data_IF_678858653990
#
_entry.id   IF_678858653990
#
_cell.length_a   1.000
_cell.length_b   1.000
_cell.length_c   1.000
_cell.angle_alpha   90.00
_cell.angle_beta   90.00
_cell.angle_gamma   90.00
#
_symmetry.space_group_name_H-M   'P 1'
#
loop_
_entity.id
_entity.type
_entity.pdbx_description
1 polymer ?
#
# COMPACT_ATOMS: atom_id res chain seq x y z
N UNK A 1 6.70 -58.43 -30.20
CA UNK A 1 7.11 -57.37 -30.02
C UNK A 1 7.19 -56.75 -28.63
N UNK A 2 7.56 -56.63 -27.98
CA UNK A 2 7.69 -55.73 -26.21
C UNK A 2 8.37 -54.18 -26.85
N UNK A 3 7.92 -53.07 -27.09
CA UNK A 3 8.82 -52.18 -27.24
C UNK A 3 8.58 -51.81 -25.89
N UNK A 4 10.06 -51.70 -25.00
CA UNK A 4 10.32 -51.21 -23.34
C UNK A 4 10.45 -49.52 -23.87
N UNK A 5 9.54 -49.19 -22.91
CA UNK A 5 9.31 -47.63 -22.80
C UNK A 5 10.74 -47.50 -21.87
N UNK A 6 12.03 -46.66 -22.54
CA UNK A 6 12.72 -46.25 -21.57
C UNK A 6 12.56 -44.98 -20.20
N UNK A 7 12.63 -45.28 -18.94
CA UNK A 7 12.32 -44.29 -17.86
C UNK A 7 12.97 -42.89 -18.86
N UNK A 8 11.91 -41.87 -19.00
CA UNK A 8 12.53 -40.40 -18.59
C UNK A 8 13.36 -40.10 -17.06
N UNK A 9 14.31 -39.27 -17.42
CA UNK A 9 15.40 -38.99 -16.39
C UNK A 9 14.75 -38.28 -15.53
N UNK A 10 14.55 -38.53 -14.16
CA UNK A 10 14.04 -37.99 -13.33
C UNK A 10 14.66 -36.65 -13.46
N UNK A 11 14.41 -35.63 -13.55
CA UNK A 11 14.48 -34.15 -12.72
C UNK A 11 15.54 -34.42 -11.37
N UNK A 12 16.36 -34.06 -11.10
CA UNK A 12 17.24 -34.08 -9.82
C UNK A 12 16.76 -32.84 -9.63
N UNK A 13 16.14 -32.65 -8.20
CA UNK A 13 15.99 -31.89 -7.57
C UNK A 13 17.42 -31.05 -7.51
N UNK A 14 18.06 -29.85 -8.13
CA UNK A 14 18.99 -29.55 -7.66
C UNK A 14 18.71 -27.84 -6.90
N UNK A 15 18.72 -27.82 -5.50
CA UNK A 15 19.25 -26.89 -4.78
C UNK A 15 20.20 -26.34 -4.87
N UNK A 16 21.27 -25.69 -5.36
CA UNK A 16 22.47 -25.00 -5.69
C UNK A 16 22.35 -24.04 -4.28
N UNK A 17 22.99 -24.16 -2.98
CA UNK A 17 23.15 -23.25 -2.01
C UNK A 17 24.66 -22.29 -2.58
N UNK A 18 24.89 -21.47 -2.66
CA UNK A 18 25.92 -20.30 -2.94
C UNK A 18 25.98 -19.33 -1.87
N UNK A 19 27.41 -19.08 -1.56
CA UNK A 19 27.42 -18.40 -0.78
C UNK A 19 28.00 -17.24 -1.25
N UNK A 20 28.04 -16.09 -1.04
CA UNK A 20 27.95 -14.95 -1.70
C UNK A 20 29.01 -14.07 -0.67
N UNK A 21 30.23 -13.77 -0.99
CA UNK A 21 31.49 -12.82 0.20
C UNK A 21 30.72 -11.30 -0.16
N UNK A 22 31.54 -10.59 0.65
CA UNK A 22 30.41 -9.07 1.00
C UNK A 22 31.46 -8.35 -0.26
N UNK A 23 30.57 -8.54 -1.43
CA UNK A 23 31.08 -7.89 -2.36
C UNK A 23 29.86 -7.62 -3.57
N UNK A 24 29.94 -6.31 -3.58
CA UNK A 24 28.16 -6.12 -4.56
C UNK A 24 28.07 -6.83 -5.99
N UNK A 25 29.66 -6.98 -6.90
CA UNK A 25 30.04 -7.45 -8.05
C UNK A 25 29.40 -9.15 -7.66
N UNK A 26 29.79 -9.69 -6.48
CA UNK A 26 29.80 -11.65 -6.36
C UNK A 26 27.74 -11.65 -6.08
N UNK A 27 27.63 -10.65 -6.00
CA UNK A 27 26.18 -10.55 -5.26
C UNK A 27 25.09 -10.80 -6.55
N UNK A 28 25.75 -9.72 -7.49
CA UNK A 28 25.03 -9.61 -9.25
C UNK A 28 25.50 -10.77 -10.02
N UNK A 29 26.59 -10.95 -10.09
CA UNK A 29 27.15 -12.23 -10.63
C UNK A 29 26.56 -13.86 -9.90
N UNK A 30 25.83 -13.86 -8.56
CA UNK A 30 25.29 -14.81 -7.76
C UNK A 30 23.52 -14.60 -8.74
N UNK A 31 23.16 -13.44 -8.69
CA UNK A 31 21.57 -13.80 -8.95
C UNK A 31 22.06 -13.88 -10.65
N UNK A 32 22.90 -13.35 -11.59
CA UNK A 32 22.80 -13.99 -12.97
C UNK A 32 23.14 -15.35 -12.82
N UNK A 33 23.95 -15.99 -12.67
CA UNK A 33 23.74 -17.39 -12.37
C UNK A 33 22.77 -18.51 -12.12
N UNK A 34 22.14 -17.67 -10.82
CA UNK A 34 20.92 -18.36 -10.28
C UNK A 34 19.56 -18.33 -11.08
N UNK A 35 19.48 -16.78 -11.81
CA UNK A 35 18.86 -17.18 -12.85
C UNK A 35 18.71 -18.07 -14.27
N UNK A 36 19.78 -18.29 -14.51
CA UNK A 36 20.64 -19.12 -15.72
C UNK A 36 20.35 -20.42 -15.08
N UNK A 37 20.26 -21.08 -14.24
CA UNK A 37 19.90 -22.23 -13.42
C UNK A 37 19.02 -23.02 -13.42
N UNK A 38 18.70 -24.32 -14.15
CA UNK A 38 17.37 -25.19 -14.24
C UNK A 38 16.51 -25.27 -13.45
N UNK A 39 16.87 -25.33 -12.00
CA UNK A 39 16.32 -25.25 -10.90
C UNK A 39 16.27 -23.57 -9.77
N UNK A 40 15.63 -24.72 -8.66
CA UNK A 40 15.64 -23.03 -7.75
C UNK A 40 16.94 -23.32 -6.75
N UNK A 41 17.32 -22.30 -6.72
CA UNK A 41 18.98 -21.84 -6.13
C UNK A 41 18.71 -20.59 -4.54
N UNK A 42 19.47 -21.19 -3.59
CA UNK A 42 19.63 -20.41 -2.39
C UNK A 42 20.89 -19.91 -2.35
N UNK A 43 20.75 -18.28 -2.40
CA UNK A 43 21.89 -17.44 -1.90
C UNK A 43 21.93 -17.14 -0.65
N UNK A 44 23.44 -17.24 -0.18
CA UNK A 44 23.51 -16.42 1.36
C UNK A 44 24.27 -16.02 1.10
N UNK A 45 24.24 -14.51 1.42
CA UNK A 45 25.11 -13.28 1.22
C UNK A 45 26.13 -13.68 2.91
N UNK A 46 26.83 -12.79 2.58
CA UNK A 46 27.87 -12.71 3.61
C UNK A 46 27.09 -12.04 5.21
N UNK A 47 27.36 -12.59 6.31
CA UNK A 47 26.82 -12.23 7.40
C UNK A 47 26.82 -10.63 7.94
N UNK A 48 25.60 -9.86 8.06
CA UNK A 48 25.80 -8.66 8.32
C UNK A 48 26.40 -7.56 7.29
N UNK A 49 27.10 -8.23 6.08
CA UNK A 49 27.50 -7.45 5.09
C UNK A 49 26.76 -7.14 4.62
N UNK A 50 27.15 -5.40 4.63
CA UNK A 50 26.78 -4.30 3.85
C UNK A 50 27.04 -4.29 2.32
N UNK A 51 25.65 -4.64 0.55
CA UNK A 51 26.28 -4.76 0.05
C UNK A 51 25.53 -3.31 -0.43
N UNK A 52 26.62 -2.23 -0.60
CA UNK A 52 26.45 -0.62 -1.31
C UNK A 52 26.93 -1.02 -2.99
N UNK A 53 25.45 -0.64 -3.59
CA UNK A 53 25.15 -0.51 -4.98
C UNK A 53 25.57 0.78 -5.01
N UNK A 54 26.57 1.36 -6.10
CA UNK A 54 27.42 2.39 -6.54
C UNK A 54 26.77 2.53 -7.67
N UNK A 55 26.29 1.73 -8.51
CA UNK A 55 25.57 1.69 -10.21
C UNK A 55 24.37 1.07 -10.39
N UNK A 56 23.48 0.34 -11.12
CA UNK A 56 22.66 -0.18 -11.70
C UNK A 56 23.50 -1.34 -12.02
N UNK A 57 22.22 -2.68 -12.29
CA UNK A 57 23.38 -3.78 -12.77
C UNK A 57 23.13 -3.88 -13.86
N UNK A 58 24.32 -4.50 -14.82
CA UNK A 58 24.73 -4.86 -16.24
C UNK A 58 23.39 -4.96 -17.10
N UNK A 59 23.21 -4.01 -18.24
CA UNK A 59 22.07 -4.18 -19.25
C UNK A 59 21.06 -4.02 -18.86
N UNK A 60 20.82 -3.38 -17.37
CA UNK A 60 19.73 -2.50 -16.68
C UNK A 60 19.86 -1.14 -16.21
N UNK A 61 18.91 -0.10 -16.74
CA UNK A 61 19.27 1.08 -15.82
C UNK A 61 18.46 1.74 -14.95
N UNK A 62 17.37 0.80 -14.64
CA UNK A 62 16.70 0.59 -13.63
C UNK A 62 16.67 0.16 -12.10
N UNK A 63 17.34 -1.06 -12.03
CA UNK A 63 17.31 -1.66 -11.23
C UNK A 63 18.67 -2.14 -10.79
N UNK A 64 19.22 -2.03 -9.74
CA UNK A 64 20.72 -2.43 -8.75
C UNK A 64 21.04 -3.64 -8.97
N UNK A 65 20.41 -4.72 -8.71
CA UNK A 65 20.48 -6.06 -8.84
C UNK A 65 19.75 -6.42 -10.26
N UNK A 66 20.52 -7.61 -11.13
CA UNK A 66 19.59 -7.94 -11.86
C UNK A 66 17.99 -8.41 -11.60
N UNK A 67 17.09 -8.74 -12.75
CA UNK A 67 15.64 -8.88 -12.40
C UNK A 67 16.09 -10.20 -11.69
N UNK A 68 14.93 -10.63 -10.81
CA UNK A 68 14.73 -12.12 -10.62
C UNK A 68 14.06 -12.74 -11.54
N UNK A 69 14.31 -13.96 -12.55
CA UNK A 69 13.51 -14.55 -13.26
C UNK A 69 13.40 -15.99 -12.88
N UNK A 70 14.44 -16.36 -12.11
CA UNK A 70 13.80 -18.01 -11.58
C UNK A 70 13.49 -17.92 -9.85
N UNK A 71 13.03 -19.12 -9.65
CA UNK A 71 13.04 -19.34 -7.98
C UNK A 71 14.13 -19.24 -7.26
N UNK A 72 14.64 -18.25 -6.93
CA UNK A 72 15.43 -17.88 -6.31
C UNK A 72 15.49 -17.61 -4.33
N UNK A 73 15.71 -17.74 -3.44
CA UNK A 73 15.75 -17.82 -1.89
C UNK A 73 16.80 -17.10 -1.79
N UNK A 74 16.81 -16.11 -1.04
CA UNK A 74 17.95 -14.91 -0.34
C UNK A 74 18.04 -15.14 1.10
N UNK A 75 18.93 -15.77 1.80
CA UNK A 75 18.64 -16.25 3.51
C UNK A 75 19.76 -14.83 3.78
N UNK A 76 19.39 -13.84 4.03
CA UNK A 76 20.54 -12.67 3.98
C UNK A 76 21.00 -12.64 5.12
N UNK A 77 21.12 -13.45 6.16
CA UNK A 77 21.89 -13.34 7.02
C UNK A 77 22.48 -11.97 7.72
N UNK A 78 21.04 -10.86 7.75
CA UNK A 78 21.69 -9.77 8.58
C UNK A 78 22.23 -8.78 7.96
N UNK A 79 21.80 -8.84 5.92
CA UNK A 79 22.63 -8.38 5.33
C UNK A 79 21.96 -6.87 4.99
N UNK A 80 23.00 -5.82 4.84
CA UNK A 80 21.70 -5.24 4.20
C UNK A 80 22.43 -4.37 2.57
N UNK A 81 21.32 -4.74 1.71
CA UNK A 81 22.07 -4.60 0.47
C UNK A 81 20.58 -3.28 0.33
N UNK A 82 21.64 -2.18 -0.01
CA UNK A 82 21.59 0.02 -0.17
C UNK A 82 21.79 -0.01 -1.27
N UNK A 83 21.03 1.30 -2.17
CA UNK A 83 22.04 1.81 -2.94
C UNK A 83 22.41 3.16 -2.25
N UNK A 84 23.92 3.84 -2.94
CA UNK A 84 24.71 4.52 -2.18
C UNK A 84 24.15 5.94 -2.66
N UNK A 85 23.85 6.97 -2.14
CA UNK A 85 23.40 8.14 -2.06
C UNK A 85 23.86 8.59 -2.90
N UNK A 86 25.28 8.90 -3.08
CA UNK A 86 26.12 9.33 -4.70
C UNK A 86 25.76 8.67 -5.78
N UNK A 87 25.17 7.43 -6.12
CA UNK A 87 24.73 6.67 -6.82
C UNK A 87 23.79 7.17 -7.88
N UNK A 88 24.05 6.78 -9.19
CA UNK A 88 22.86 7.29 -9.89
C UNK A 88 21.03 6.63 -9.31
N UNK A 89 20.17 7.24 -9.79
CA UNK A 89 18.42 7.03 -9.06
C UNK A 89 18.38 5.52 -9.91
N UNK A 90 18.06 4.37 -9.00
CA UNK A 90 17.32 2.77 -9.20
C UNK A 90 16.65 2.37 -8.37
N UNK A 91 15.94 1.37 -8.21
CA UNK A 91 15.66 0.50 -7.85
C UNK A 91 16.41 -0.33 -7.11
N UNK A 92 16.26 -1.47 -6.00
CA UNK A 92 17.06 -2.00 -5.71
C UNK A 92 16.58 -3.51 -6.31
N UNK A 93 15.39 -3.80 -6.17
CA UNK A 93 14.98 -5.35 -6.95
C UNK A 93 13.83 -5.13 -7.67
N UNK A 94 14.06 -5.80 -8.44
CA UNK A 94 13.15 -6.41 -9.04
C UNK A 94 12.35 -7.87 -9.47
N UNK A 95 11.21 -8.53 -9.40
CA UNK A 95 10.80 -9.96 -9.31
C UNK A 95 9.85 -9.61 -11.09
N UNK A 96 10.38 -10.73 -11.46
CA UNK A 96 10.03 -10.13 -13.23
C UNK A 96 8.52 -11.50 -12.83
N UNK A 97 7.58 -11.20 -13.89
CA UNK A 97 6.31 -12.23 -13.95
C UNK A 97 7.02 -13.64 -13.78
N UNK A 98 7.68 -14.36 -14.36
CA UNK A 98 8.16 -15.45 -14.04
C UNK A 98 9.03 -15.49 -12.77
N UNK A 99 9.66 -14.66 -12.23
CA UNK A 99 10.49 -14.90 -11.05
C UNK A 99 9.66 -15.21 -9.54
N UNK A 100 10.25 -16.05 -8.86
CA UNK A 100 10.33 -16.06 -7.79
C UNK A 100 10.90 -15.88 -6.38
N UNK A 101 10.74 -15.19 -5.57
CA UNK A 101 11.67 -14.64 -4.73
C UNK A 101 11.61 -15.14 -3.66
N UNK A 102 12.00 -15.55 -2.35
CA UNK A 102 12.30 -15.95 -0.95
C UNK A 102 13.03 -14.98 -0.08
N UNK A 103 12.60 -13.73 0.32
CA UNK A 103 13.97 -13.04 1.39
C UNK A 103 13.77 -12.77 2.52
N UNK A 104 14.63 -13.34 3.30
CA UNK A 104 14.68 -13.44 4.68
C UNK A 104 15.94 -13.15 5.11
N UNK A 105 15.74 -12.43 6.46
CA UNK A 105 16.55 -12.05 7.37
C UNK A 105 17.68 -10.50 6.52
N UNK A 106 16.82 -9.78 5.31
CA UNK A 106 17.59 -8.79 4.63
C UNK A 106 16.96 -7.55 5.05
N UNK A 107 18.06 -6.91 4.74
CA UNK A 107 17.50 -4.85 4.72
C UNK A 107 17.97 -4.21 3.53
N UNK A 108 16.99 -4.12 2.95
CA UNK A 108 16.75 -3.53 1.51
C UNK A 108 16.28 -1.75 1.86
N UNK A 109 17.40 -1.19 1.10
CA UNK A 109 17.04 0.50 1.33
C UNK A 109 18.00 1.09 0.74
N UNK A 110 17.37 2.45 0.53
CA UNK A 110 18.12 3.82 -0.11
C UNK A 110 17.59 3.82 -1.76
N UNK A 111 17.10 2.74 -1.91
CA UNK A 111 16.62 2.14 -3.88
C UNK A 111 15.39 3.74 -4.14
N UNK A 112 16.06 4.03 -5.13
CA UNK A 112 14.99 5.30 -5.94
C UNK A 112 15.01 4.95 -6.98
N UNK A 113 13.24 4.26 -7.56
CA UNK A 113 12.88 4.32 -8.66
C UNK A 113 12.07 6.09 -9.43
N UNK A 114 12.73 5.99 -10.64
CA UNK A 114 12.73 7.25 -11.29
C UNK A 114 11.46 7.00 -12.53
N UNK A 115 10.78 5.53 -13.02
CA UNK A 115 10.37 5.22 -14.08
C UNK A 115 8.94 5.05 -14.11
N UNK A 116 8.12 5.74 -13.28
CA UNK A 116 6.54 5.78 -12.86
C UNK A 116 5.97 6.62 -14.09
N UNK A 117 5.00 5.99 -14.42
CA UNK A 117 4.54 5.02 -15.02
C UNK A 117 4.77 4.84 -16.40
N UNK A 118 6.79 4.23 -17.17
CA UNK A 118 6.96 4.65 -18.18
C UNK A 118 6.66 3.41 -18.82
N UNK A 119 6.06 2.24 -18.23
CA UNK A 119 5.95 0.81 -18.82
C UNK A 119 4.85 0.65 -17.97
N UNK A 120 4.00 -0.27 -18.55
CA UNK A 120 3.12 -1.54 -18.06
C UNK A 120 4.02 -2.49 -16.97
N UNK A 121 4.03 -2.05 -15.42
CA UNK A 121 5.14 -3.11 -14.44
C UNK A 121 5.75 -1.92 -13.49
N UNK A 122 5.38 -2.27 -12.35
CA UNK A 122 6.07 -1.74 -11.15
C UNK A 122 6.85 -0.88 -10.98
N UNK A 123 6.50 0.58 -9.96
CA UNK A 123 7.01 1.63 -9.22
C UNK A 123 8.02 1.38 -8.30
N UNK A 124 8.33 -0.21 -7.45
CA UNK A 124 8.74 -0.31 -6.36
C UNK A 124 10.14 0.22 -6.11
N UNK A 125 10.20 1.56 -5.07
CA UNK A 125 11.47 2.36 -5.27
C UNK A 125 12.39 1.31 -4.38
N UNK A 126 11.86 0.10 -3.65
CA UNK A 126 12.50 -0.89 -3.01
C UNK A 126 12.70 -2.03 -3.87
N UNK A 127 11.24 -2.27 -3.80
CA UNK A 127 11.13 -3.36 -4.56
C UNK A 127 9.97 -3.17 -5.06
N UNK A 128 10.03 -4.03 -6.27
CA UNK A 128 9.10 -4.21 -7.56
C UNK A 128 9.04 -5.35 -7.63
N UNK A 129 7.13 -6.22 -7.66
CA UNK A 129 7.10 -7.60 -7.72
C UNK A 129 5.99 -7.07 -8.71
N UNK A 130 6.58 -8.17 -10.23
CA UNK A 130 5.42 -8.71 -11.04
C UNK A 130 5.13 -9.81 -10.57
N UNK A 131 6.37 -10.97 -10.44
CA UNK A 131 6.14 -12.10 -9.76
C UNK A 131 5.44 -12.58 -8.60
N UNK A 132 6.08 -13.49 -8.36
CA UNK A 132 5.85 -14.54 -6.38
C UNK A 132 6.62 -14.13 -5.48
N UNK A 133 6.45 -13.70 -4.30
CA UNK A 133 7.53 -12.94 -3.46
C UNK A 133 6.82 -13.00 -2.27
N UNK A 134 7.90 -13.89 -1.05
CA UNK A 134 7.34 -14.02 0.14
C UNK A 134 8.79 -13.34 1.23
N UNK A 135 8.75 -12.02 1.74
CA UNK A 135 9.47 -11.24 2.64
C UNK A 135 9.50 -11.70 3.78
N UNK A 136 10.67 -12.53 5.11
CA UNK A 136 10.45 -12.61 6.22
C UNK A 136 11.23 -12.06 7.10
N UNK A 137 11.16 -11.77 7.91
CA UNK A 137 11.87 -11.19 9.23
C UNK A 137 13.05 -10.31 8.47
N UNK A 138 12.55 -9.33 7.64
CA UNK A 138 13.48 -8.57 6.59
C UNK A 138 13.02 -6.96 6.66
N UNK A 139 13.55 -5.95 6.12
CA UNK A 139 13.38 -4.52 6.51
C UNK A 139 13.37 -3.93 5.03
N UNK A 140 12.42 -3.33 4.78
CA UNK A 140 12.37 -2.12 3.29
C UNK A 140 12.25 -1.17 3.53
N UNK A 141 13.52 0.35 3.66
CA UNK A 141 13.04 0.88 4.71
C UNK A 141 13.67 2.17 3.50
N UNK A 142 13.75 3.66 3.93
CA UNK A 142 14.27 4.69 3.18
C UNK A 142 14.28 4.30 1.79
N UNK A 143 13.26 3.85 1.21
CA UNK A 143 13.50 4.01 -0.41
C UNK A 143 12.09 4.90 -0.85
N UNK A 144 12.75 5.07 -2.02
CA UNK A 144 11.61 6.36 -2.81
C UNK A 144 11.26 5.60 -3.78
N UNK A 145 10.25 6.06 -4.31
CA UNK A 145 9.56 6.20 -6.05
C UNK A 145 8.86 7.60 -6.13
N UNK A 146 9.38 8.18 -7.41
CA UNK A 146 9.53 9.42 -7.93
C UNK A 146 8.98 9.60 -9.10
N UNK A 147 8.35 10.28 -9.56
CA UNK A 147 7.40 10.64 -10.81
C UNK A 147 6.73 12.07 -11.26
N UNK A 148 6.89 12.26 -12.15
CA UNK A 148 5.71 13.66 -12.94
C UNK A 148 4.81 13.44 -13.24
N UNK A 149 4.56 12.17 -13.58
CA UNK A 149 3.37 11.43 -14.00
C UNK A 149 2.41 10.69 -12.77
N UNK A 150 2.57 9.78 -12.57
CA UNK A 150 2.39 8.94 -11.37
C UNK A 150 3.22 8.42 -10.47
N UNK A 151 2.96 8.34 -8.73
CA UNK A 151 4.21 7.91 -8.07
C UNK A 151 3.55 6.66 -7.12
N UNK A 152 3.96 5.80 -7.41
CA UNK A 152 3.77 4.19 -6.19
C UNK A 152 4.69 3.28 -5.93
N UNK A 153 4.26 3.22 -4.57
CA UNK A 153 4.88 1.91 -3.72
C UNK A 153 6.33 2.32 -3.57
N UNK A 154 6.22 3.53 -2.72
CA UNK A 154 7.71 4.24 -2.23
C UNK A 154 9.33 3.00 -1.74
N UNK A 155 8.60 2.01 -0.81
CA UNK A 155 8.98 0.55 -0.35
C UNK A 155 8.89 -0.10 -1.42
N UNK A 156 7.70 -0.92 -1.43
CA UNK A 156 6.99 -1.87 -2.17
C UNK A 156 5.84 -1.79 -3.17
N UNK A 157 6.22 -1.94 -4.38
CA UNK A 157 5.08 -2.51 -5.45
C UNK A 157 4.89 -3.90 -5.55
N UNK A 158 3.08 -3.83 -5.71
CA UNK A 158 3.13 -5.55 -6.07
C UNK A 158 2.07 -5.34 -7.12
N UNK A 159 2.50 -5.63 -8.31
CA UNK A 159 1.47 -6.00 -9.13
C UNK A 159 1.43 -7.85 -9.39
N UNK A 160 2.21 -8.11 -8.69
CA UNK A 160 2.47 -9.82 -8.70
C UNK A 160 1.72 -10.43 -7.45
N UNK A 161 1.54 -11.57 -6.74
CA UNK A 161 1.21 -11.91 -5.22
C UNK A 161 2.95 -11.91 -4.45
N UNK A 162 2.46 -11.18 -3.24
CA UNK A 162 3.34 -10.96 -2.39
C UNK A 162 2.58 -11.41 -1.00
N UNK A 163 3.90 -11.96 -0.22
CA UNK A 163 3.67 -12.46 1.62
C UNK A 163 4.53 -11.41 2.11
N UNK A 164 4.21 -10.81 3.19
CA UNK A 164 5.00 -10.53 3.92
C UNK A 164 4.97 -10.63 5.19
N UNK A 165 6.05 -11.38 6.39
CA UNK A 165 5.82 -11.84 7.30
C UNK A 165 6.75 -11.06 8.29
N UNK A 166 6.50 -10.89 9.74
CA UNK A 166 7.36 -10.67 10.36
C UNK A 166 8.06 -9.31 9.57
N UNK A 167 7.96 -8.70 9.02
CA UNK A 167 8.38 -7.70 7.99
C UNK A 167 8.20 -5.86 8.63
N UNK A 168 9.45 -5.39 8.57
CA UNK A 168 9.17 -3.85 8.92
C UNK A 168 9.13 -2.79 7.63
N UNK A 169 8.14 -2.46 6.78
CA UNK A 169 8.25 -1.27 6.39
C UNK A 169 8.25 0.00 6.45
N UNK A 170 9.46 0.75 6.23
CA UNK A 170 9.45 1.90 7.11
C UNK A 170 10.42 3.17 6.58
N UNK A 171 9.81 4.49 6.58
CA UNK A 171 10.90 5.50 6.03
C UNK A 171 10.34 5.82 4.74
N UNK A 172 9.42 5.03 4.00
CA UNK A 172 9.60 5.04 2.24
C UNK A 172 8.94 6.08 1.65
N UNK A 173 9.19 6.38 0.86
CA UNK A 173 8.21 7.67 0.20
C UNK A 173 7.90 7.32 -1.37
N UNK A 174 6.67 7.96 -1.06
CA UNK A 174 5.96 7.88 -3.45
C UNK A 174 5.79 9.28 -2.90
N UNK A 175 6.97 10.07 -4.13
CA UNK A 175 6.89 11.69 -4.19
C UNK A 175 6.47 11.54 -5.84
N UNK A 176 5.12 12.35 -6.24
CA UNK A 176 4.57 12.85 -7.27
C UNK A 176 5.09 14.58 -7.28
N UNK A 177 5.56 14.34 -8.67
CA UNK A 177 6.81 15.98 -8.56
C UNK A 177 6.52 16.87 -10.24
N UNK A 178 5.05 16.18 -11.06
CA UNK A 178 4.44 16.66 -12.00
C UNK A 178 3.29 18.19 -11.33
N UNK A 179 3.67 19.03 -12.87
CA UNK A 179 2.58 20.16 -12.36
C UNK A 179 1.30 20.31 -12.81
N UNK A 180 0.30 18.53 -13.25
CA UNK A 180 -0.29 18.66 -13.27
C UNK A 180 -1.35 17.62 -12.35
N UNK A 181 -2.17 17.92 -12.34
CA UNK A 181 -2.99 16.89 -11.35
C UNK A 181 -3.04 15.42 -11.88
N UNK A 182 -2.80 14.85 -10.79
CA UNK A 182 -2.30 13.17 -11.07
C UNK A 182 -2.14 12.57 -9.62
N UNK A 183 -1.38 11.51 -9.13
CA UNK A 183 -1.75 10.88 -8.07
C UNK A 183 -0.53 10.32 -7.84
N UNK A 184 -0.27 10.03 -6.43
CA UNK A 184 0.93 9.20 -5.34
C UNK A 184 -0.07 8.59 -4.30
N UNK A 185 0.33 7.42 -4.46
CA UNK A 185 0.18 5.90 -3.71
C UNK A 185 0.74 4.97 -3.32
N UNK A 186 0.35 4.66 -1.92
CA UNK A 186 1.53 3.67 -1.34
C UNK A 186 3.08 3.82 -0.86
N UNK A 187 2.88 4.81 -0.33
CA UNK A 187 4.86 5.71 0.48
C UNK A 187 5.30 4.35 1.52
N UNK A 188 4.61 3.21 1.85
CA UNK A 188 5.36 2.18 2.09
C UNK A 188 4.76 1.31 1.05
N UNK A 189 3.85 0.51 0.90
CA UNK A 189 3.11 -0.42 0.00
C UNK A 189 2.58 0.15 -0.85
N UNK A 190 2.82 -0.24 -2.49
CA UNK A 190 1.42 -0.36 -3.18
C UNK A 190 0.99 -1.96 -3.86
N UNK A 191 -0.09 -1.88 -4.20
CA UNK A 191 -0.74 -3.15 -4.04
C UNK A 191 -2.02 -3.42 -4.97
N UNK A 192 -1.57 -3.91 -6.15
CA UNK A 192 -2.66 -3.93 -7.03
C UNK A 192 -2.48 -5.88 -7.80
N UNK A 193 -1.68 -6.23 -7.29
CA UNK A 193 -2.34 -7.72 -6.83
C UNK A 193 -2.29 -8.98 -5.45
N UNK A 194 -2.66 -9.75 -5.24
CA UNK A 194 -2.85 -10.66 -4.12
C UNK A 194 -1.90 -10.40 -3.01
N UNK A 195 -1.93 -9.79 -1.82
CA UNK A 195 -1.04 -9.60 -0.80
C UNK A 195 -1.61 -9.51 0.90
N UNK A 196 -0.76 -10.51 1.10
CA UNK A 196 -0.69 -11.12 2.52
C UNK A 196 0.34 -10.24 3.50
N UNK A 197 0.12 -9.87 4.83
CA UNK A 197 0.73 -9.05 5.58
C UNK A 197 0.37 -9.92 7.07
N UNK A 198 1.41 -10.59 7.38
CA UNK A 198 1.50 -10.74 9.17
C UNK A 198 2.51 -10.68 9.58
N UNK A 199 1.84 -10.04 10.80
CA UNK A 199 2.93 -9.26 11.45
C UNK A 199 3.64 -8.30 11.17
N UNK A 200 5.09 -7.98 11.98
CA UNK A 200 5.29 -6.56 11.46
C UNK A 200 5.09 -5.23 11.52
N UNK A 201 5.71 -4.49 11.34
CA UNK A 201 5.04 -2.82 10.91
C UNK A 201 5.13 -2.20 9.43
N UNK A 202 4.61 -1.22 9.88
CA UNK A 202 4.59 -0.72 8.58
C UNK A 202 4.43 1.17 8.82
N UNK A 203 5.15 1.18 8.98
CA UNK A 203 5.47 2.79 9.49
C UNK A 203 6.09 4.04 9.21
N UNK A 204 6.12 5.60 9.25
CA UNK A 204 6.96 6.80 8.83
C UNK A 204 6.83 6.70 7.49
N UNK A 205 5.98 6.04 6.46
CA UNK A 205 6.24 6.02 5.52
C UNK A 205 5.41 7.40 5.09
N UNK A 206 5.44 7.79 3.46
CA UNK A 206 4.97 9.14 3.28
C UNK A 206 4.60 9.24 1.76
N UNK A 207 3.26 9.32 1.53
CA UNK A 207 3.13 9.98 0.14
C UNK A 207 3.04 11.35 0.01
N UNK A 208 3.40 11.96 -0.83
CA UNK A 208 3.57 13.47 -0.86
C UNK A 208 3.47 13.57 -2.26
N UNK A 209 2.33 14.80 -2.72
CA UNK A 209 2.49 15.20 -3.78
C UNK A 209 2.53 16.61 -3.81
N UNK A 210 3.02 17.29 -5.48
CA UNK A 210 3.27 18.93 -5.62
C UNK A 210 2.51 19.68 -5.09
N UNK A 211 2.33 21.12 -4.88
CA UNK A 211 1.40 21.81 -4.23
C UNK A 211 0.71 22.39 -5.63
N UNK A 212 -0.65 22.70 -5.51
CA UNK A 212 -1.82 23.49 -6.42
C UNK A 212 -1.70 22.43 -7.90
N UNK A 213 -1.31 21.37 -7.71
CA UNK A 213 -2.00 20.62 -8.77
C UNK A 213 -3.28 20.21 -8.75
N UNK A 214 -4.22 19.84 -7.53
CA UNK A 214 -5.17 19.57 -7.24
C UNK A 214 -5.13 17.76 -7.18
N UNK A 215 -3.46 17.24 -6.91
CA UNK A 215 -3.12 16.05 -6.83
C UNK A 215 -4.08 14.65 -5.52
N UNK A 216 -3.73 13.51 -5.66
CA UNK A 216 -4.15 12.55 -5.08
C UNK A 216 -2.84 11.91 -4.31
N UNK A 217 -3.09 12.22 -2.73
CA UNK A 217 -1.95 12.07 -2.24
C UNK A 217 -2.65 10.19 -0.97
N UNK A 218 -2.54 9.49 -1.36
CA UNK A 218 -3.34 8.09 -0.80
C UNK A 218 -2.84 6.98 -0.34
N UNK A 219 -2.90 6.57 0.81
CA UNK A 219 -2.54 4.89 1.36
C UNK A 219 -1.03 5.31 2.11
N UNK A 220 -0.72 6.09 2.61
CA UNK A 220 0.91 6.41 3.12
C UNK A 220 1.52 5.41 3.39
N UNK A 221 0.75 4.67 4.21
CA UNK A 221 1.42 3.14 4.88
C UNK A 221 1.32 2.38 4.03
N UNK A 222 0.21 1.94 3.21
CA UNK A 222 -1.06 1.03 2.33
C UNK A 222 -1.82 1.56 1.78
N UNK A 223 -1.41 1.48 0.58
CA UNK A 223 -2.80 1.46 -0.64
C UNK A 223 -2.58 0.01 -1.53
N UNK A 224 -3.96 -0.60 -1.40
CA UNK A 224 -4.60 -1.38 -2.23
C UNK A 224 -5.58 -1.57 -3.34
N UNK A 225 -5.33 -2.02 -4.40
CA UNK A 225 -6.48 -2.35 -5.29
C UNK A 225 -6.79 -3.60 -5.54
N UNK A 226 -6.35 -4.63 -4.69
CA UNK A 226 -6.16 -6.00 -5.06
C UNK A 226 -6.50 -6.62 -3.78
N UNK A 227 -7.17 -7.97 -3.57
CA UNK A 227 -7.37 -8.71 -2.29
C UNK A 227 -6.09 -8.59 -1.33
N UNK A 228 -6.60 -8.59 -0.41
CA UNK A 228 -5.10 -8.02 1.00
C UNK A 228 -5.85 -8.84 2.51
N UNK A 229 -4.85 -9.58 2.73
CA UNK A 229 -5.44 -9.92 4.17
C UNK A 229 -3.79 -9.06 5.35
N UNK A 230 -4.60 -8.57 6.47
CA UNK A 230 -3.68 -8.15 7.35
C UNK A 230 -3.71 -8.82 8.48
N UNK A 231 -2.90 -9.30 9.27
CA UNK A 231 -2.96 -10.41 10.59
C UNK A 231 -1.66 -9.37 11.66
N UNK A 232 -2.20 -8.93 12.62
CA UNK A 232 -1.31 -9.05 13.96
C UNK A 232 -0.29 -7.56 13.78
N UNK A 233 -0.19 -6.37 12.40
CA UNK A 233 0.35 -5.80 12.45
C UNK A 233 -0.11 -4.65 12.85
N UNK A 234 0.91 -3.50 13.19
CA UNK A 234 1.02 -2.37 13.22
C UNK A 234 1.03 -1.30 12.25
N UNK A 235 0.18 -0.41 11.67
CA UNK A 235 0.36 0.61 10.70
C UNK A 235 0.26 1.89 11.75
N UNK A 236 1.25 2.87 11.86
CA UNK A 236 1.20 3.79 12.18
C UNK A 236 2.26 4.72 11.88
N UNK A 237 2.17 5.94 12.05
CA UNK A 237 2.91 7.29 12.01
C UNK A 237 3.16 7.29 10.33
N UNK A 238 2.00 6.96 9.32
CA UNK A 238 2.52 7.15 7.64
C UNK A 238 1.67 8.49 7.78
N UNK A 239 2.13 9.19 6.09
CA UNK A 239 1.92 10.49 6.34
C UNK A 239 0.99 10.82 4.77
N UNK A 240 0.14 11.18 4.22
CA UNK A 240 -0.28 11.45 3.47
C UNK A 240 -0.09 12.94 3.21
N UNK A 241 0.01 13.56 1.91
CA UNK A 241 0.49 14.53 2.23
C UNK A 241 0.13 15.56 0.57
N UNK A 242 -0.69 16.08 0.71
CA UNK A 242 -1.18 16.48 -0.49
C UNK A 242 -1.81 18.15 -0.30
N UNK A 243 -1.34 19.52 -0.75
CA UNK A 243 -1.59 20.76 -0.52
C UNK A 243 -2.40 20.79 -1.47
N UNK A 244 -3.04 21.98 -1.78
CA UNK A 244 -4.29 22.13 -2.98
C UNK A 244 -5.17 21.09 -3.26
N UNK A 245 -4.66 19.57 -2.96
CA UNK A 245 -5.12 18.52 -3.49
C UNK A 245 -5.89 17.58 -2.38
N UNK A 246 -6.08 16.29 -2.13
CA UNK A 246 -6.61 15.62 -1.81
C UNK A 246 -5.64 14.68 -0.86
N UNK A 247 -5.57 14.11 0.09
CA UNK A 247 -4.76 13.33 1.45
C UNK A 247 -5.86 12.30 1.55
N UNK A 248 -5.30 11.38 1.64
CA UNK A 248 -6.64 10.07 2.34
C UNK A 248 -5.90 9.20 2.97
N UNK A 249 -5.88 8.86 3.84
CA UNK A 249 -5.55 7.85 4.95
C UNK A 249 -4.12 7.51 4.84
N UNK A 250 -3.44 6.22 6.11
CA UNK A 250 -2.67 5.70 5.90
C UNK A 250 -2.86 4.02 5.31
N UNK A 251 -4.05 3.64 5.36
CA UNK A 251 -4.35 2.53 4.88
C UNK A 251 -5.82 2.58 3.96
N UNK A 252 -5.25 2.36 2.39
CA UNK A 252 -6.49 2.91 1.64
C UNK A 252 -7.11 1.24 1.18
N UNK A 253 -8.25 1.48 0.58
CA UNK A 253 -8.86 -0.26 -0.11
C UNK A 253 -9.84 0.34 -1.39
N UNK A 254 -9.64 -0.14 -2.46
CA UNK A 254 -10.58 0.53 -3.34
C UNK A 254 -10.40 -1.07 -4.68
N UNK A 255 -10.48 -1.62 -4.21
CA UNK A 255 -10.89 -3.10 -4.95
C UNK A 255 -11.89 -3.11 -5.90
N UNK A 256 -12.28 -3.17 -6.81
CA UNK A 256 -13.70 -2.97 -7.38
C UNK A 256 -14.36 -4.27 -7.33
N UNK A 257 -13.39 -5.75 -7.42
CA UNK A 257 -14.05 -7.06 -7.20
C UNK A 257 -13.85 -7.69 -5.96
N UNK A 258 -14.34 -8.36 -5.62
CA UNK A 258 -13.80 -9.05 -4.76
C UNK A 258 -12.61 -10.06 -4.58
N UNK A 259 -12.09 -10.54 -3.82
CA UNK A 259 -11.82 -10.43 -2.52
C UNK A 259 -11.72 -9.55 -1.99
N UNK A 260 -12.86 -8.80 -0.79
CA UNK A 260 -12.38 -7.84 0.02
C UNK A 260 -11.12 -7.73 0.64
N UNK A 261 -11.21 -6.56 1.31
CA UNK A 261 -9.64 -6.04 2.51
C UNK A 261 -10.33 -6.58 3.90
N UNK A 262 -8.93 -7.94 4.46
CA UNK A 262 -9.51 -8.69 5.57
C UNK A 262 -8.31 -8.22 6.23
N UNK A 263 -8.65 -7.33 7.51
CA UNK A 263 -7.97 -7.32 8.78
C UNK A 263 -8.43 -7.74 10.33
N UNK A 264 -7.47 -8.60 10.70
CA UNK A 264 -7.61 -8.82 12.24
C UNK A 264 -6.06 -8.83 12.88
N UNK A 265 -6.75 -8.54 14.14
CA UNK A 265 -5.58 -7.85 15.02
C UNK A 265 -4.87 -6.88 14.99
N UNK A 266 -5.06 -6.17 14.09
CA UNK A 266 -4.15 -5.25 13.51
C UNK A 266 -4.29 -3.77 14.43
N UNK A 267 -3.59 -2.88 14.41
CA UNK A 267 -3.63 -1.41 15.20
C UNK A 267 -2.99 -0.33 14.10
N UNK A 268 -4.17 0.26 13.93
CA UNK A 268 -3.69 1.03 12.68
C UNK A 268 -3.88 2.47 13.97
N UNK A 269 -3.05 3.78 14.29
CA UNK A 269 -2.46 4.52 14.57
C UNK A 269 -1.85 5.38 14.41
N UNK A 270 -1.82 6.64 15.08
CA UNK A 270 -0.77 7.95 14.57
C UNK A 270 -0.63 8.33 13.45
N UNK A 271 -1.67 7.80 12.74
CA UNK A 271 -1.49 8.62 11.28
C UNK A 271 -1.96 9.55 10.63
N UNK A 272 -1.28 10.06 9.74
CA UNK A 272 -2.17 11.51 9.30
C UNK A 272 -2.56 11.76 7.82
N UNK A 273 -3.52 12.21 7.21
CA UNK A 273 -3.62 12.69 6.38
C UNK A 273 -3.56 14.33 6.40
N UNK A 274 -2.98 15.33 5.93
CA UNK A 274 -2.59 16.39 5.58
C UNK A 274 -3.46 16.81 4.06
N UNK A 275 -3.76 17.85 4.34
CA UNK A 275 -4.28 18.56 2.87
C UNK A 275 -4.99 20.02 2.83
N UNK A 276 -3.70 21.21 3.08
CA UNK A 276 -3.74 22.65 3.62
C UNK A 276 -4.02 22.82 2.30
N UNK A 277 -5.30 23.89 2.01
CA UNK A 277 -6.32 24.40 1.04
C UNK A 277 -6.88 23.12 0.22
N UNK A 278 -6.82 21.82 0.98
CA UNK A 278 -7.42 20.53 0.10
C UNK A 278 -8.27 19.94 1.09
N UNK A 279 -8.80 18.81 0.53
CA UNK A 279 -9.98 17.70 0.87
C UNK A 279 -8.52 17.07 1.87
N UNK A 280 -8.81 16.37 3.38
CA UNK A 280 -8.00 15.03 4.49
C UNK A 280 -9.32 14.61 4.52
N UNK A 281 -9.18 13.15 4.02
CA UNK A 281 -10.17 12.08 4.04
C UNK A 281 -9.45 11.15 5.32
N UNK A 282 -9.46 11.22 6.35
CA UNK A 282 -9.21 10.15 7.12
C UNK A 282 -7.89 9.82 7.62
N UNK A 283 -7.41 9.97 8.69
CA UNK A 283 -5.21 9.71 8.89
C UNK A 283 -5.50 8.28 9.30
N UNK A 284 -6.35 7.23 9.31
CA UNK A 284 -6.47 5.93 9.72
C UNK A 284 -6.50 5.14 8.23
N UNK A 285 -7.99 4.56 8.43
CA UNK A 285 -8.97 3.82 7.24
C UNK A 285 -8.82 4.59 5.89
N UNK A 286 -9.30 4.50 4.95
CA UNK A 286 -10.50 4.82 3.89
C UNK A 286 -10.77 3.50 2.76
N UNK A 287 -11.53 3.48 3.08
CA UNK A 287 -11.75 2.32 1.86
C UNK A 287 -13.30 2.54 0.92
N UNK A 288 -13.36 2.50 -0.34
CA UNK A 288 -14.07 2.77 -1.24
C UNK A 288 -14.61 0.95 -1.70
N UNK A 289 -14.51 0.15 -1.07
CA UNK A 289 -14.49 -1.60 -1.44
C UNK A 289 -14.75 -1.95 -0.13
N UNK A 290 -15.43 -3.13 -0.15
CA UNK A 290 -15.55 -3.90 1.07
C UNK A 290 -14.60 -4.31 2.06
N UNK A 291 -14.42 -3.65 3.14
CA UNK A 291 -13.67 -4.20 4.25
C UNK A 291 -13.91 -5.23 5.92
N UNK A 292 -13.29 -6.04 6.21
CA UNK A 292 -13.84 -6.22 7.75
C UNK A 292 -12.48 -6.53 8.11
N UNK A 293 -13.13 -5.99 9.32
CA UNK A 293 -11.71 -5.82 10.63
C UNK A 293 -12.51 -6.69 12.22
N UNK A 294 -11.63 -7.34 12.67
CA UNK A 294 -11.81 -8.26 13.67
C UNK A 294 -10.84 -8.29 14.98
N UNK A 295 -11.51 -7.86 15.98
CA UNK A 295 -10.29 -7.30 17.12
C UNK A 295 -9.58 -6.71 16.69
N UNK A 296 -9.74 -5.72 15.83
CA UNK A 296 -8.50 -4.84 15.62
C UNK A 296 -8.60 -3.19 16.36
N UNK A 297 -8.04 -2.25 15.73
CA UNK A 297 -8.01 -1.03 16.59
C UNK A 297 -7.63 0.27 15.26
N UNK A 298 -8.05 1.41 16.01
CA UNK A 298 -8.03 2.48 14.77
C UNK A 298 -7.59 3.60 15.65
N UNK A 299 -6.62 4.33 16.41
CA UNK A 299 -6.47 4.81 17.58
C UNK A 299 -5.51 6.16 17.21
N UNK A 300 -5.80 7.55 17.44
CA UNK A 300 -4.64 8.53 17.21
C UNK A 300 -4.74 8.84 15.94
N UNK A 301 -5.19 8.54 15.29
CA UNK A 301 -5.34 9.31 13.79
C UNK A 301 -6.19 10.40 13.15
N UNK A 302 -5.65 11.02 12.10
CA UNK A 302 -5.79 12.40 12.64
C UNK A 302 -5.86 12.64 10.79
N UNK A 303 -7.11 13.64 10.39
CA UNK A 303 -7.09 14.37 9.39
C UNK A 303 -6.83 15.82 9.43
N UNK A 304 -6.29 16.58 8.47
CA UNK A 304 -5.70 18.32 8.82
C UNK A 304 -5.70 18.54 7.35
N UNK A 305 -6.23 19.75 7.79
CA UNK A 305 -6.68 20.75 6.05
C UNK A 305 -6.91 22.01 6.61
N UNK A 306 -5.66 22.75 6.80
CA UNK A 306 -5.86 23.86 7.22
C UNK A 306 -6.26 24.68 5.80
N UNK A 307 -7.52 25.40 5.92
CA UNK A 307 -7.61 26.78 4.87
C UNK A 307 -8.69 25.67 3.93
N UNK A 308 -9.09 24.40 3.77
CA UNK A 308 -9.45 23.18 3.00
C UNK A 308 -10.78 22.41 4.22
N UNK A 309 -10.61 21.36 3.74
CA UNK A 309 -12.14 20.59 4.39
C UNK A 309 -11.21 19.02 5.24
N UNK A 310 -11.20 18.72 6.23
CA UNK A 310 -10.73 17.77 6.97
C UNK A 310 -12.44 16.75 7.19
N UNK A 311 -12.05 15.44 6.94
CA UNK A 311 -13.54 14.46 7.42
C UNK A 311 -13.16 13.54 7.89
N UNK A 312 -13.18 12.97 9.47
CA UNK A 312 -13.42 11.66 9.23
C UNK A 312 -11.79 11.12 9.89
N UNK A 313 -11.40 11.61 11.11
CA UNK A 313 -10.20 11.31 11.36
C UNK A 313 -9.73 9.66 11.50
N UNK A 314 -10.44 9.00 11.63
CA UNK A 314 -10.31 7.33 12.17
C UNK A 314 -10.44 6.43 10.99
N UNK A 315 -12.08 6.44 10.52
CA UNK A 315 -12.27 5.65 9.21
C UNK A 315 -13.31 6.49 8.14
N UNK A 316 -12.63 6.51 6.95
CA UNK A 316 -13.64 7.18 6.31
C UNK A 316 -14.13 6.42 5.09
N UNK A 317 -14.95 5.82 5.09
CA UNK A 317 -15.69 4.87 3.47
C UNK A 317 -16.89 5.26 2.80
N UNK A 318 -16.11 5.48 1.64
CA UNK A 318 -16.68 5.47 0.61
C UNK A 318 -17.90 5.33 0.17
N UNK A 319 -18.55 6.04 -1.20
CA UNK A 319 -19.92 5.49 -1.73
C UNK A 319 -20.43 4.09 -2.12
N UNK A 320 -19.19 3.21 -2.57
CA UNK A 320 -18.94 1.97 -3.46
C UNK A 320 -18.56 1.11 -2.22
N UNK A 321 -17.95 1.24 -0.70
CA UNK A 321 -17.36 0.67 0.51
C UNK A 321 -18.00 0.00 1.21
N UNK A 322 -17.66 -0.73 1.68
CA UNK A 322 -18.84 -1.22 3.02
C UNK A 322 -18.04 -1.94 4.12
N UNK A 323 -18.16 -1.82 5.47
CA UNK A 323 -17.19 -2.38 6.60
C UNK A 323 -17.83 -3.01 7.34
N UNK A 324 -17.44 -3.94 7.79
CA UNK A 324 -17.71 -4.89 9.32
C UNK A 324 -16.77 -4.78 9.87
N UNK A 325 -17.13 -4.05 10.96
CA UNK A 325 -16.18 -4.25 12.22
C UNK A 325 -16.81 -5.57 13.17
N UNK A 326 -15.76 -5.95 14.12
CA UNK A 326 -16.09 -7.02 15.06
C UNK A 326 -15.31 -7.09 16.12
N UNK A 327 -15.81 -6.97 17.24
CA UNK A 327 -14.66 -6.56 18.43
C UNK A 327 -13.74 -5.72 18.48
N UNK A 328 -13.94 -5.23 17.67
CA UNK A 328 -13.01 -3.79 17.10
C UNK A 328 -12.98 -2.64 17.97
N UNK A 329 -12.18 -1.87 17.99
CA UNK A 329 -12.17 -0.22 18.89
C UNK A 329 -12.15 1.04 18.04
N UNK A 330 -12.35 1.68 17.79
CA UNK A 330 -12.43 3.50 17.01
C UNK A 330 -12.40 4.53 18.40
N UNK A 331 -11.06 4.97 18.05
CA UNK A 331 -11.07 5.78 19.39
C UNK A 331 -10.14 7.21 19.32
N UNK A 332 -10.22 8.06 19.73
CA UNK A 332 -9.37 9.31 19.75
C UNK A 332 -8.99 9.79 18.35
N UNK A 333 -9.17 9.57 17.54
CA UNK A 333 -9.08 9.91 15.92
C UNK A 333 -9.81 11.36 16.01
N UNK A 334 -9.14 11.91 15.04
CA UNK A 334 -9.45 13.94 14.68
C UNK A 334 -9.12 14.51 13.54
N UNK A 335 -10.19 14.84 13.28
CA UNK A 335 -10.45 15.98 11.93
C UNK A 335 -10.82 16.91 12.39
N UNK A 336 -9.80 17.85 12.89
CA UNK A 336 -10.73 19.34 13.15
C UNK A 336 -10.99 20.15 12.52
N UNK A 337 -12.50 20.75 13.21
CA UNK A 337 -13.47 21.35 11.85
C UNK A 337 -12.42 22.41 11.30
N UNK A 338 -12.91 23.11 9.70
CA UNK A 338 -11.90 23.78 9.32
C UNK A 338 -12.67 25.12 10.01
N UNK A 339 -11.61 26.08 9.89
CA UNK A 339 -11.85 27.16 10.55
C UNK A 339 -12.94 27.76 9.89
N UNK A 340 -14.41 28.24 10.10
CA UNK A 340 -15.10 29.01 9.25
C UNK A 340 -14.74 30.21 8.68
N UNK A 341 -14.64 29.86 7.26
CA UNK A 341 -14.57 31.78 7.05
C UNK A 341 -14.85 32.94 7.94
N UNK A 342 -14.29 33.54 7.98
CA UNK A 342 -14.45 34.82 9.10
C UNK A 342 -15.57 35.46 8.49
N UNK A 343 -16.55 35.41 7.28
CA UNK A 343 -17.76 36.00 6.98
C UNK A 343 -18.90 35.16 7.97
N UNK A 344 -18.69 33.65 8.62
CA UNK A 344 -20.29 32.91 9.05
C UNK A 344 -20.02 33.61 10.87
N UNK A 345 -18.91 34.42 11.24
CA UNK A 345 -19.38 34.54 12.43
C UNK A 345 -20.15 35.39 12.57
N UNK A 346 -20.85 36.16 11.46
CA UNK A 346 -21.60 37.58 11.78
C UNK A 346 -23.64 37.47 11.66
N UNK A 347 -23.71 35.78 11.77
CA UNK A 347 -25.19 35.51 11.82
C UNK A 347 -25.94 34.67 13.52
N UNK A 348 -24.94 34.75 14.52
CA UNK A 348 -25.76 34.07 15.58
C UNK A 348 -25.78 35.69 16.65
N UNK A 349 -26.99 36.03 16.46
CA UNK A 349 -27.96 36.81 17.70
C UNK A 349 -28.30 35.70 18.67
N UNK A 350 -27.82 35.47 20.24
CA UNK A 350 -28.58 34.18 21.15
C UNK A 350 -30.07 34.53 20.90
N UNK A 351 -30.94 34.02 20.63
CA UNK A 351 -32.44 34.06 20.99
C UNK A 351 -32.74 33.47 22.27
N UNK A 352 -33.37 33.73 23.04
CA UNK A 352 -33.74 33.65 24.12
C UNK A 352 -33.90 32.26 24.59
N UNK A 353 -33.30 31.82 25.76
CA UNK A 353 -33.75 30.29 26.69
C UNK A 353 -35.26 30.51 27.33
N UNK A 354 -36.11 29.44 26.51
CA UNK A 354 -37.20 28.65 27.41
C UNK A 354 -36.86 27.91 28.44
N UNK A 355 -37.38 27.70 29.77
CA UNK A 355 -37.20 26.68 30.61
C UNK A 355 -38.19 25.26 30.79
N UNK A 356 -37.21 24.27 31.21
CA UNK A 356 -37.66 22.81 31.06
C UNK A 356 -38.67 22.42 32.02
N UNK A 357 -39.26 21.78 31.31
CA UNK A 357 -40.58 21.09 32.21
C UNK A 357 -40.21 19.73 32.21
N UNK A 358 -39.61 19.31 33.25
CA UNK A 358 -39.77 17.48 33.77
C UNK A 358 -41.10 17.00 33.80
N UNK A 359 -41.28 15.58 33.39
CA UNK A 359 -42.32 14.60 33.69
C UNK A 359 -42.21 13.53 33.00
N UNK A 360 -41.86 12.02 33.28
CA UNK A 360 -42.15 10.88 33.88
C UNK A 360 -42.98 10.09 32.51
N UNK A 361 -42.25 8.61 32.40
CA UNK A 361 -43.12 7.18 31.58
C UNK A 361 -44.96 7.46 31.70
N UNK A 362 -44.65 6.97 30.47
CA UNK A 362 -46.09 6.02 30.85
C UNK A 362 -45.92 5.17 29.25
N UNK A 363 -46.37 3.83 29.44
CA UNK A 363 -46.34 2.84 28.27
C UNK A 363 -47.90 2.61 27.62
N UNK A 364 -47.82 2.84 26.56
CA UNK A 364 -48.89 2.28 25.65
C UNK A 364 -48.61 2.08 24.26
N UNK A 365 -49.28 0.62 23.72
CA UNK A 365 -48.88 -0.35 22.72
C UNK A 365 -49.49 0.54 21.10
N UNK A 366 -48.71 0.10 20.19
CA UNK A 366 -48.71 0.47 19.10
C UNK A 366 -50.02 0.90 18.31
N UNK A 367 -49.83 2.11 17.11
CA UNK A 367 -50.72 1.80 15.93
C UNK A 367 -50.33 2.19 15.00
N UNK A 368 -50.64 0.91 13.79
CA UNK A 368 -50.36 1.02 12.81
C UNK A 368 -50.27 2.58 12.26
N UNK A 369 -49.49 3.01 10.79
CA UNK A 369 -49.89 3.74 9.72
C UNK A 369 -49.00 3.39 8.40
N UNK A 370 -49.80 3.30 7.70
CA UNK A 370 -49.54 3.35 6.06
C UNK A 370 -48.55 3.16 5.19
N UNK A 371 -48.02 2.37 4.52
CA UNK A 371 -47.62 2.15 2.99
C UNK A 371 -47.43 3.65 2.37
N UNK A 372 -46.40 4.32 1.92
CA UNK A 372 -46.56 5.31 0.90
C UNK A 372 -45.45 4.61 -0.06
N UNK A 373 -45.63 4.40 -1.46
CA UNK A 373 -44.98 3.66 -2.29
C UNK A 373 -43.26 4.46 -2.87
N UNK A 374 -42.67 3.55 -3.19
CA UNK A 374 -41.44 4.31 -3.81
C UNK A 374 -41.63 4.97 -5.11
N UNK A 375 -40.59 6.07 -5.02
CA UNK A 375 -40.17 6.92 -6.64
C UNK A 375 -39.47 5.49 -7.50
N UNK A 376 -39.84 5.39 -8.76
CA UNK A 376 -39.62 4.71 -9.79
C UNK A 376 -38.47 5.32 -10.64
N UNK A 377 -37.59 4.58 -10.66
CA UNK A 377 -36.26 4.65 -11.44
C UNK A 377 -36.88 5.11 -12.95
N UNK A 378 -36.31 5.54 -13.93
CA UNK A 378 -36.52 6.00 -15.21
C UNK A 378 -35.10 5.06 -16.04
N UNK A 379 -35.86 4.13 -16.47
CA UNK A 379 -35.44 3.07 -17.29
C UNK A 379 -35.35 3.99 -18.71
N UNK A 380 -33.30 3.66 -19.32
CA UNK A 380 -33.09 3.90 -20.63
C UNK A 380 -34.11 2.91 -22.00
N UNK A 381 -34.21 3.92 -22.82
CA UNK A 381 -34.80 3.69 -23.69
C UNK A 381 -34.00 3.01 -24.92
N UNK A 382 -33.39 1.57 -25.24
CA UNK A 382 -33.23 1.21 -26.62
C UNK A 382 -34.01 -0.18 -27.48
N UNK A 383 -34.06 0.79 -28.80
CA UNK A 383 -34.72 -0.57 -29.55
C UNK A 383 -33.80 -1.31 -30.05
N UNK A 384 -34.17 -2.49 -29.89
CA UNK A 384 -34.06 -3.67 -30.98
C UNK A 384 -34.22 -3.91 -32.74
N UNK A 385 -33.17 -3.77 -33.41
CA UNK A 385 -33.06 -4.41 -34.34
C UNK A 385 -33.18 -5.64 -34.82
N UNK A 386 -33.47 -6.89 -36.37
CA UNK A 386 -33.56 -8.01 -35.85
C UNK A 386 -32.17 -8.22 -37.11
N UNK A 387 -31.66 -9.74 -36.90
CA UNK A 387 -30.88 -10.35 -37.97
C UNK A 387 -31.24 -10.69 -38.68
N UNK A 388 -31.17 -10.46 -39.99
CA UNK A 388 -30.81 -12.32 -40.57
C UNK A 388 -29.42 -13.16 -40.14
#
# INVERSE_FOLDING_TARGET
>A
MAAGALPAPLAHAHAATVSVRCSVRELVEAISTANSSPGPDTLRPARKCTYRLVAPAPGNTANGLPPITSDITIDGNGATITRAKSAPDFRILLVAESGTLRLSHATISGGKATDCPLLPGVCGGGIANAGTRTVNNSRVINNTATSDVAAEGGGIDNDGTATLNSTEVSGNTADFTGTSSSQAAGGGIANDGPLTVVGGRVHHNTVRVAAGTDSFAFGAGHASSAPTTIRNTIISHNRASAPGGTARAALTHSAPTAPDMIMTGTVIRDNTASAPGGLAFSGGVAANAPLSMTRSQVIGNQATAVGGTAQSGGINIGPTGALTLSRSTVRGNTAPPTAAPPWAAASATPSAALPRSSSRRSAGTPQRLRTAAPLRAAESTTPSAPRP
#
